data_IF_631938843071
#
_entry.id   IF_631938843071
#
_cell.length_a   1.000
_cell.length_b   1.000
_cell.length_c   1.000
_cell.angle_alpha   90.00
_cell.angle_beta   90.00
_cell.angle_gamma   90.00
#
_symmetry.space_group_name_H-M   'P 1'
#
loop_
_entity.id
_entity.type
_entity.pdbx_description
1 polymer ?
#
# COMPACT_ATOMS: atom_id res chain seq x y z
N UNK A 1 46.90 9.59 28.48
CA UNK A 1 45.74 8.83 28.36
C UNK A 1 44.56 9.79 27.67
N UNK A 2 44.17 9.42 26.44
CA UNK A 2 43.18 9.41 26.15
C UNK A 2 43.64 10.02 24.17
N UNK A 3 43.51 9.01 23.19
CA UNK A 3 43.43 8.80 22.05
C UNK A 3 42.05 8.94 21.68
N UNK A 4 42.32 10.37 20.58
CA UNK A 4 40.61 10.48 19.84
C UNK A 4 41.41 9.89 18.23
N UNK A 5 40.82 8.68 18.60
CA UNK A 5 40.38 8.00 17.15
C UNK A 5 39.95 8.33 16.63
N UNK A 6 39.76 9.70 15.85
CA UNK A 6 38.55 10.06 14.88
C UNK A 6 38.72 9.08 13.51
N UNK A 7 37.89 8.22 13.62
CA UNK A 7 37.69 7.65 12.26
C UNK A 7 37.00 8.25 11.40
N UNK A 8 37.47 8.71 10.33
CA UNK A 8 37.16 9.43 9.71
C UNK A 8 36.21 8.66 8.66
N UNK A 9 34.46 8.35 8.87
CA UNK A 9 33.82 7.59 7.77
C UNK A 9 33.76 8.26 6.89
N UNK A 10 34.18 7.52 5.62
CA UNK A 10 34.29 7.59 4.15
C UNK A 10 33.28 7.63 3.91
N UNK A 11 32.12 8.56 4.13
CA UNK A 11 30.50 8.21 3.12
C UNK A 11 30.74 7.86 1.64
N UNK A 12 31.11 6.89 1.70
CA UNK A 12 31.48 5.92 0.16
C UNK A 12 30.09 6.56 -0.68
N UNK A 13 30.12 7.39 -1.17
CA UNK A 13 28.97 8.13 -2.30
C UNK A 13 28.45 7.40 -3.55
N UNK A 14 28.53 5.91 -3.16
CA UNK A 14 27.68 5.25 -4.31
C UNK A 14 25.92 5.64 -4.08
N UNK A 15 25.90 6.72 -4.43
CA UNK A 15 24.55 7.10 -4.99
C UNK A 15 24.63 6.26 -6.65
N UNK A 16 23.80 5.27 -6.29
CA UNK A 16 23.13 4.54 -7.56
C UNK A 16 21.72 5.88 -7.62
N UNK A 17 21.89 5.88 -9.27
CA UNK A 17 20.64 6.88 -9.11
C UNK A 17 19.69 6.20 -9.05
N UNK A 18 18.75 6.72 -7.76
CA UNK A 18 17.45 6.00 -7.46
C UNK A 18 15.96 6.59 -8.66
N UNK A 19 15.60 5.70 -9.14
CA UNK A 19 14.17 5.41 -10.30
C UNK A 19 13.71 5.28 -9.01
N UNK A 20 12.31 6.80 -9.44
CA UNK A 20 10.95 6.61 -8.87
C UNK A 20 9.64 6.39 -9.83
N UNK A 21 9.11 5.50 -9.37
CA UNK A 21 7.67 5.07 -10.22
C UNK A 21 6.14 5.63 -9.48
N UNK A 22 5.65 6.58 -10.59
CA UNK A 22 4.25 6.66 -10.34
C UNK A 22 3.06 5.96 -11.30
N UNK A 23 2.70 5.36 -10.63
CA UNK A 23 1.34 4.06 -10.85
C UNK A 23 -0.01 5.14 -10.51
N UNK A 24 -0.15 5.80 -11.36
CA UNK A 24 -1.83 6.68 -11.51
C UNK A 24 -1.94 7.24 -12.70
N UNK A 25 -3.81 7.25 -12.64
CA UNK A 25 -4.47 7.31 -13.88
C UNK A 25 -4.42 9.22 -13.89
N UNK A 26 -3.82 9.82 -12.91
CA UNK A 26 -4.39 11.44 -12.84
C UNK A 26 -3.07 12.08 -13.57
N UNK A 27 -3.49 12.50 -14.37
CA UNK A 27 -2.45 13.23 -15.47
C UNK A 27 -1.57 14.32 -14.63
N UNK A 28 -3.18 15.38 -13.73
CA UNK A 28 -2.59 16.33 -12.88
C UNK A 28 -1.57 16.12 -11.63
N UNK A 29 -2.21 15.05 -11.51
CA UNK A 29 -0.97 14.68 -9.96
C UNK A 29 0.36 14.46 -10.53
N UNK A 30 0.37 13.47 -11.77
CA UNK A 30 1.92 13.15 -12.33
C UNK A 30 2.53 14.17 -12.80
N UNK A 31 2.06 15.35 -13.14
CA UNK A 31 2.54 16.73 -13.32
C UNK A 31 3.23 17.21 -12.30
N UNK A 32 2.45 17.23 -10.96
CA UNK A 32 2.51 18.28 -10.10
C UNK A 32 3.54 17.28 -8.79
N UNK A 33 3.80 15.76 -9.11
CA UNK A 33 4.58 15.23 -8.47
C UNK A 33 5.98 15.19 -9.20
N UNK A 34 5.65 15.24 -10.29
CA UNK A 34 6.88 14.66 -11.33
C UNK A 34 7.81 15.91 -10.92
N UNK A 35 7.17 17.33 -11.18
CA UNK A 35 7.91 18.85 -10.94
C UNK A 35 8.23 18.85 -9.52
N UNK A 36 7.56 18.90 -8.52
CA UNK A 36 8.26 18.54 -7.40
C UNK A 36 9.30 17.32 -6.71
N UNK A 37 9.13 16.25 -7.56
CA UNK A 37 10.25 15.71 -7.14
C UNK A 37 11.46 15.60 -7.87
N UNK A 38 11.68 16.01 -8.97
CA UNK A 38 13.03 16.73 -9.68
C UNK A 38 13.59 18.10 -9.27
N UNK A 39 12.47 18.71 -8.80
CA UNK A 39 13.02 19.83 -7.59
C UNK A 39 14.00 19.83 -6.62
N UNK A 40 13.64 18.26 -6.18
CA UNK A 40 13.79 17.55 -4.75
C UNK A 40 14.92 16.65 -4.71
N UNK A 41 14.97 15.66 -5.91
CA UNK A 41 15.89 15.14 -5.83
C UNK A 41 17.07 15.48 -7.33
N UNK A 42 16.63 16.39 -7.69
CA UNK A 42 17.04 16.63 -9.64
C UNK A 42 16.78 15.74 -10.42
N UNK A 43 16.75 16.14 -12.04
CA UNK A 43 16.70 15.48 -12.94
C UNK A 43 17.46 13.70 -12.96
N UNK A 44 18.47 13.87 -12.25
CA UNK A 44 18.84 12.64 -11.96
C UNK A 44 18.22 11.41 -11.20
N UNK A 45 17.20 11.67 -10.84
CA UNK A 45 15.89 10.51 -10.34
C UNK A 45 14.73 10.98 -11.66
N UNK A 46 14.71 9.50 -12.37
CA UNK A 46 13.50 9.65 -13.61
C UNK A 46 12.55 9.47 -12.75
N UNK A 47 11.71 9.96 -12.94
CA UNK A 47 10.03 9.93 -12.55
C UNK A 47 9.60 9.29 -13.88
N UNK A 48 9.41 7.99 -13.80
CA UNK A 48 8.49 7.35 -14.47
C UNK A 48 6.80 7.50 -14.33
N UNK A 49 6.03 7.74 -15.25
CA UNK A 49 4.44 8.13 -14.83
C UNK A 49 4.04 6.90 -15.63
N UNK A 50 3.43 5.92 -14.85
CA UNK A 50 2.29 4.54 -15.64
C UNK A 50 1.07 4.77 -15.57
N UNK A 51 0.23 4.25 -16.32
CA UNK A 51 -1.02 4.44 -16.13
C UNK A 51 -1.87 2.97 -16.02
N UNK A 52 -0.83 1.84 -16.41
CA UNK A 52 -1.55 0.43 -16.37
C UNK A 52 -0.46 -1.02 -16.07
N UNK A 53 -1.01 -2.02 -15.72
CA UNK A 53 0.00 -2.66 -15.00
C UNK A 53 0.74 -3.48 -15.35
N UNK A 54 0.47 -3.67 -16.49
CA UNK A 54 1.86 -4.25 -17.71
C UNK A 54 2.75 -2.93 -17.43
N UNK A 55 2.64 -2.01 -17.95
CA UNK A 55 3.76 -1.06 -17.67
C UNK A 55 4.67 -0.85 -16.99
N UNK A 56 3.34 -0.86 -15.69
CA UNK A 56 4.53 -0.76 -14.06
C UNK A 56 5.10 -2.28 -13.55
N UNK A 57 4.73 -3.42 -14.60
CA UNK A 57 6.25 -4.30 -13.99
C UNK A 57 7.05 -4.46 -15.79
N UNK A 58 6.57 -4.00 -16.75
CA UNK A 58 7.73 -3.77 -17.29
C UNK A 58 8.71 -2.70 -16.86
N UNK A 59 8.30 -1.55 -16.49
CA UNK A 59 9.47 -0.30 -16.09
C UNK A 59 10.03 -0.73 -15.02
N UNK A 60 9.34 -1.58 -14.28
CA UNK A 60 10.30 -2.50 -12.79
C UNK A 60 11.31 -3.44 -13.36
N UNK A 61 10.83 -4.17 -14.80
CA UNK A 61 11.77 -5.30 -15.36
C UNK A 61 12.94 -4.73 -15.64
N UNK A 62 13.00 -3.39 -16.74
CA UNK A 62 13.59 -2.77 -17.48
C UNK A 62 15.10 -2.12 -16.51
N UNK A 63 14.78 -1.56 -15.31
CA UNK A 63 14.99 -0.06 -14.30
C UNK A 63 15.03 -1.40 -13.12
N UNK A 64 16.68 -1.54 -13.08
CA UNK A 64 16.70 -2.41 -11.79
C UNK A 64 17.30 -1.14 -10.40
N UNK A 65 17.21 -0.05 -11.00
CA UNK A 65 17.19 0.96 -9.71
C UNK A 65 16.07 1.43 -9.25
N UNK A 66 15.00 1.29 -9.66
CA UNK A 66 13.76 1.70 -8.76
C UNK A 66 13.91 1.36 -7.36
N UNK A 67 13.68 2.32 -6.29
CA UNK A 67 13.76 2.25 -4.80
C UNK A 67 12.39 2.45 -4.48
N UNK A 68 11.54 2.95 -5.17
CA UNK A 68 10.28 3.46 -4.47
C UNK A 68 9.15 4.21 -5.82
N UNK A 69 8.19 3.06 -5.03
CA UNK A 69 6.69 3.03 -5.88
C UNK A 69 5.19 3.98 -5.34
N UNK A 70 5.50 4.72 -6.00
CA UNK A 70 3.62 5.40 -5.66
C UNK A 70 2.73 5.15 -6.31
N UNK A 71 1.73 4.36 -5.40
CA UNK A 71 0.85 3.94 -6.30
C UNK A 71 -0.53 3.86 -5.49
N UNK A 72 -1.37 5.08 -6.74
CA UNK A 72 -2.64 5.52 -6.33
C UNK A 72 -3.22 4.36 -6.59
N UNK A 73 -3.98 4.22 -5.40
CA UNK A 73 -5.27 3.31 -4.95
C UNK A 73 -6.84 3.84 -5.42
N UNK A 74 -7.18 3.16 -6.13
CA UNK A 74 -8.93 3.79 -6.54
C UNK A 74 -9.84 2.33 -6.06
N UNK A 75 -10.60 2.22 -5.37
CA UNK A 75 -11.48 1.54 -4.45
C UNK A 75 -12.12 0.54 -6.06
N UNK A 76 -12.86 1.33 -7.06
CA UNK A 76 -12.91 0.58 -8.40
C UNK A 76 -11.74 -0.13 -9.23
N UNK A 77 -10.14 0.36 -9.04
CA UNK A 77 -9.85 -0.67 -10.26
C UNK A 77 -9.17 -1.43 -8.96
N UNK A 78 -9.81 -2.46 -8.68
CA UNK A 78 -9.46 -3.52 -7.72
C UNK A 78 -8.24 -4.41 -7.95
N UNK A 79 -7.99 -4.24 -9.65
CA UNK A 79 -6.38 -4.35 -9.36
C UNK A 79 -5.46 -4.30 -8.99
N UNK A 80 -5.40 -3.08 -8.28
CA UNK A 80 -3.98 -2.02 -7.33
C UNK A 80 -3.47 -2.64 -6.25
N UNK A 81 -4.81 -3.83 -5.82
CA UNK A 81 -4.14 -4.57 -4.45
C UNK A 81 -3.68 -5.87 -5.17
N UNK A 82 -4.07 -6.63 -6.14
CA UNK A 82 -3.34 -7.25 -6.79
C UNK A 82 -2.29 -6.94 -7.06
N UNK A 83 -1.68 -6.16 -7.79
CA UNK A 83 -0.21 -5.08 -8.32
C UNK A 83 0.71 -5.43 -7.30
N UNK A 84 0.09 -4.49 -5.62
CA UNK A 84 0.69 -4.27 -4.71
C UNK A 84 1.21 -5.88 -4.17
N UNK A 85 -0.05 -6.59 -3.76
CA UNK A 85 0.26 -8.05 -3.67
C UNK A 85 1.62 -8.78 -4.48
N UNK A 86 1.24 -8.45 -5.43
CA UNK A 86 2.81 -9.00 -6.46
C UNK A 86 3.92 -8.31 -6.25
N UNK A 87 3.80 -6.96 -6.18
CA UNK A 87 4.91 -5.98 -5.98
C UNK A 87 5.54 -6.60 -4.66
N UNK A 88 4.96 -6.54 -3.36
CA UNK A 88 5.63 -7.03 -2.30
C UNK A 88 6.08 -8.88 -2.05
N UNK A 89 5.86 -9.33 -3.15
CA UNK A 89 6.14 -10.94 -3.44
C UNK A 89 7.20 -10.95 -3.90
N UNK A 90 7.53 -10.20 -4.92
CA UNK A 90 8.30 -10.22 -6.19
C UNK A 90 9.64 -9.19 -5.66
N UNK A 91 9.47 -8.30 -5.42
CA UNK A 91 10.24 -7.03 -5.18
C UNK A 91 9.95 -6.47 -3.49
N UNK A 92 10.19 -7.44 -2.68
CA UNK A 92 10.23 -6.69 -1.43
C UNK A 92 11.16 -5.80 -0.87
N UNK A 93 11.84 -5.22 -1.95
CA UNK A 93 12.98 -4.11 -1.40
C UNK A 93 12.32 -2.70 -1.92
N UNK A 94 11.65 -2.81 -2.71
CA UNK A 94 10.55 -1.60 -3.67
C UNK A 94 10.38 -1.13 -2.31
N UNK A 95 10.45 0.49 -1.89
CA UNK A 95 9.55 0.68 -1.20
C UNK A 95 8.19 1.24 -2.28
N UNK A 96 6.90 0.77 -1.35
CA UNK A 96 5.83 1.18 -2.26
C UNK A 96 4.90 1.91 -1.53
N UNK A 97 4.66 2.97 -1.55
CA UNK A 97 4.04 4.20 -1.15
C UNK A 97 2.40 4.14 -2.32
N UNK A 98 1.42 3.86 -0.75
CA UNK A 98 0.24 4.00 -1.60
C UNK A 98 -0.48 5.28 -1.18
N UNK A 99 -0.64 6.07 -2.45
CA UNK A 99 -1.58 7.39 -2.52
C UNK A 99 -3.10 6.92 -2.53
N UNK A 100 -3.51 7.33 -1.59
CA UNK A 100 -5.10 7.44 -1.23
C UNK A 100 -6.02 9.07 -1.61
N UNK A 101 -6.75 9.56 -2.54
CA UNK A 101 -7.56 10.39 -2.83
C UNK A 101 -8.93 10.51 -1.95
N UNK A 102 -9.25 9.29 -1.39
CA UNK A 102 -10.22 10.06 -0.20
C UNK A 102 -9.99 8.88 1.17
N UNK A 103 -9.64 9.66 2.14
CA UNK A 103 -8.87 8.95 3.17
C UNK A 103 -9.82 8.39 4.19
N UNK A 104 -9.86 7.66 4.51
CA UNK A 104 -11.15 6.78 5.05
C UNK A 104 -10.41 5.70 6.08
N UNK A 105 -11.07 5.61 7.19
CA UNK A 105 -10.46 4.04 8.51
C UNK A 105 -10.70 2.97 7.53
N UNK A 106 -11.49 2.84 6.76
CA UNK A 106 -11.78 0.96 6.49
C UNK A 106 -10.52 0.93 5.02
N UNK A 107 -10.14 2.17 4.17
CA UNK A 107 -9.08 1.89 3.10
C UNK A 107 -7.88 1.38 3.74
N UNK A 108 -7.52 2.35 5.17
CA UNK A 108 -6.24 1.86 5.69
C UNK A 108 -6.29 0.87 6.51
N UNK A 109 -7.60 0.36 6.86
CA UNK A 109 -7.39 -1.32 7.51
C UNK A 109 -7.38 -1.92 6.18
N UNK A 110 -7.76 -2.12 5.15
CA UNK A 110 -7.67 -2.48 3.91
C UNK A 110 -6.06 -2.52 3.39
N UNK A 111 -5.96 -1.15 3.33
CA UNK A 111 -4.09 -1.26 2.82
C UNK A 111 -2.92 -2.01 3.79
N UNK A 112 -3.26 -2.18 5.64
CA UNK A 112 -2.67 -2.47 6.57
C UNK A 112 -2.96 -4.15 6.07
N UNK A 113 -4.00 -4.75 5.90
CA UNK A 113 -4.24 -5.87 5.55
C UNK A 113 -3.72 -6.57 3.88
N UNK A 114 -3.15 -5.83 3.05
CA UNK A 114 -1.83 -5.84 2.25
C UNK A 114 -0.72 -5.64 2.54
N UNK A 115 -0.12 -5.18 3.95
CA UNK A 115 0.93 -5.26 4.23
C UNK A 115 1.72 -4.01 3.96
N UNK A 116 0.61 -3.08 3.42
CA UNK A 116 1.45 -1.66 3.15
C UNK A 116 2.00 -0.59 4.16
N UNK A 117 2.69 -0.33 4.55
CA UNK A 117 3.55 0.17 5.25
C UNK A 117 3.17 1.68 5.06
N UNK A 118 3.54 2.16 3.86
CA UNK A 118 3.23 3.64 3.91
C UNK A 118 2.28 4.22 2.64
N UNK A 119 1.54 5.16 3.46
CA UNK A 119 -0.16 5.36 3.06
C UNK A 119 0.09 6.75 3.07
N UNK A 120 -0.33 7.40 1.85
CA UNK A 120 -0.58 8.79 1.86
C UNK A 120 -1.73 9.68 1.09
N UNK A 121 -2.25 10.67 1.53
CA UNK A 121 -3.29 11.34 1.00
C UNK A 121 -3.45 11.96 0.06
N UNK A 122 -3.53 11.53 -1.22
CA UNK A 122 -3.28 12.85 -2.23
C UNK A 122 -4.06 14.44 -1.71
N UNK A 123 -4.85 14.37 -0.53
CA UNK A 123 -5.65 15.78 -0.28
C UNK A 123 -4.17 16.13 0.41
N UNK A 124 -2.96 15.95 0.94
CA UNK A 124 -2.07 16.45 1.85
C UNK A 124 -0.97 17.07 1.17
N UNK A 125 -0.83 18.26 1.79
CA UNK A 125 0.50 18.91 1.02
C UNK A 125 1.90 17.75 -0.10
N UNK A 126 2.05 18.40 -1.01
CA UNK A 126 3.12 17.41 -1.77
C UNK A 126 4.38 17.33 -1.07
N UNK A 127 4.93 18.22 -0.28
CA UNK A 127 5.83 18.18 0.94
C UNK A 127 5.95 16.59 1.67
N UNK A 128 4.46 16.28 1.90
CA UNK A 128 4.48 14.77 2.28
C UNK A 128 5.34 13.46 2.09
N UNK A 129 5.58 13.83 0.29
CA UNK A 129 6.06 13.02 -0.27
C UNK A 129 7.69 12.97 -0.25
N UNK A 130 8.21 13.57 0.32
CA UNK A 130 9.56 14.13 1.24
C UNK A 130 9.41 12.96 2.35
N UNK A 131 8.55 13.13 3.32
CA UNK A 131 8.65 12.59 4.37
C UNK A 131 8.85 10.98 4.47
N UNK A 132 8.11 10.55 3.12
CA UNK A 132 8.52 8.97 3.08
C UNK A 132 9.80 8.82 1.67
N UNK A 133 10.54 9.56 1.15
CA UNK A 133 11.57 9.17 0.36
C UNK A 133 13.00 8.59 1.04
N UNK A 134 13.21 8.95 2.55
CA UNK A 134 14.09 8.75 3.36
C UNK A 134 13.35 7.36 4.45
N UNK A 135 12.29 6.88 3.70
CA UNK A 135 12.08 5.62 5.18
C UNK A 135 12.26 3.72 4.89
N UNK A 136 12.80 3.22 5.26
CA UNK A 136 12.47 1.73 4.62
C UNK A 136 11.37 1.65 4.07
N UNK A 137 11.58 0.12 3.08
CA UNK A 137 10.46 -0.21 2.40
C UNK A 137 9.83 -1.14 3.25
N UNK A 138 9.69 -1.85 4.96
CA UNK A 138 9.16 -2.03 5.70
C UNK A 138 8.91 -0.71 7.05
N UNK A 139 9.02 0.51 6.59
CA UNK A 139 8.35 1.44 7.64
C UNK A 139 7.10 1.82 7.66
N UNK A 140 6.59 2.37 8.41
CA UNK A 140 5.09 2.63 8.53
C UNK A 140 5.12 4.27 8.54
N UNK A 141 4.18 4.90 7.63
CA UNK A 141 3.69 5.83 7.65
C UNK A 141 2.45 6.48 7.46
N UNK A 142 1.65 6.74 7.66
CA UNK A 142 0.41 7.75 7.35
C UNK A 142 0.35 8.74 7.43
N UNK A 143 0.04 9.26 6.53
CA UNK A 143 -0.57 11.11 6.18
C UNK A 143 -1.28 11.41 6.96
N UNK A 144 -0.85 12.85 7.92
CA UNK A 144 -1.49 13.77 8.67
C UNK A 144 -3.22 14.10 8.24
N UNK A 145 -3.75 14.13 6.91
CA UNK A 145 -4.52 14.09 6.76
C UNK A 145 -5.14 12.72 7.25
N UNK A 146 -5.11 11.52 7.20
CA UNK A 146 -6.17 10.71 8.06
C UNK A 146 -5.91 10.60 9.94
N UNK A 147 -5.57 11.60 10.35
CA UNK A 147 -5.38 11.80 11.95
C UNK A 147 -6.20 13.07 11.76
N UNK A 148 -6.31 13.94 11.39
CA UNK A 148 -7.38 14.87 11.43
C UNK A 148 -8.72 14.72 11.15
N UNK A 149 -8.79 14.06 10.44
CA UNK A 149 -10.32 13.23 9.69
C UNK A 149 -10.60 12.09 10.65
N UNK A 150 -9.73 11.62 12.05
CA UNK A 150 -10.03 10.67 12.71
C UNK A 150 -10.73 10.87 13.74
N UNK A 151 -12.06 10.34 14.27
CA UNK A 151 -12.35 10.73 15.87
C UNK A 151 -11.64 9.75 16.88
N UNK A 152 -11.62 10.05 18.01
CA UNK A 152 -11.05 9.46 18.97
C UNK A 152 -11.45 7.90 18.83
N UNK A 153 -12.42 7.41 18.66
CA UNK A 153 -12.57 5.96 18.37
C UNK A 153 -11.92 5.59 17.02
N UNK A 154 -11.87 5.86 16.08
CA UNK A 154 -10.72 5.54 14.83
C UNK A 154 -9.48 5.76 15.22
N UNK A 155 -8.71 6.45 15.90
CA UNK A 155 -7.48 6.86 16.68
C UNK A 155 -7.15 5.96 16.92
N UNK A 156 -7.96 4.84 17.85
CA UNK A 156 -7.58 4.13 18.97
C UNK A 156 -7.51 2.42 17.94
N UNK A 157 -8.27 2.52 17.03
CA UNK A 157 -8.39 1.66 16.02
C UNK A 157 -7.02 1.57 15.40
N UNK A 158 -6.77 2.88 14.64
CA UNK A 158 -5.81 2.90 14.14
C UNK A 158 -4.18 2.61 14.43
N UNK A 159 -4.21 3.25 15.81
CA UNK A 159 -2.98 3.13 16.90
C UNK A 159 -2.87 1.30 16.90
N UNK A 160 -4.24 0.52 17.29
CA UNK A 160 -4.28 -0.75 17.26
C UNK A 160 -4.00 -1.47 16.19
N UNK A 161 -4.58 -0.98 15.02
CA UNK A 161 -3.93 -1.64 13.67
C UNK A 161 -2.58 -1.52 13.19
N UNK A 162 -1.73 -0.03 13.77
CA UNK A 162 -0.23 -0.40 13.53
C UNK A 162 0.34 -1.37 14.46
N UNK A 163 0.01 -1.53 15.87
CA UNK A 163 0.81 -2.37 16.19
C UNK A 163 0.18 -3.96 16.33
N UNK A 164 -0.27 -4.26 15.27
CA UNK A 164 -1.14 -5.69 15.03
C UNK A 164 -0.04 -5.92 13.65
N UNK A 165 1.14 -7.11 14.17
CA UNK A 165 1.86 -7.24 13.37
C UNK A 165 1.57 -7.87 11.88
N UNK A 166 0.45 -8.54 12.11
CA UNK A 166 -0.44 -9.37 10.67
C UNK A 166 -1.81 -9.74 10.38
N UNK A 167 -3.01 -8.99 9.98
CA UNK A 167 -4.10 -8.85 9.89
C UNK A 167 -4.63 -10.18 9.22
N UNK A 168 -4.32 -11.23 8.35
CA UNK A 168 -4.88 -11.57 7.19
C UNK A 168 -3.48 -12.52 7.29
N UNK A 169 -3.79 -13.74 7.10
CA UNK A 169 -2.64 -15.35 7.12
C UNK A 169 -2.15 -14.88 5.19
N UNK A 170 -0.95 -15.52 4.95
CA UNK A 170 -0.56 -15.71 3.68
C UNK A 170 -1.70 -15.86 2.56
N UNK A 171 -2.37 -16.79 3.15
CA UNK A 171 -3.74 -17.40 2.47
C UNK A 171 -5.01 -16.55 1.95
N UNK A 172 -5.32 -16.48 3.14
CA UNK A 172 -6.04 -15.25 3.01
C UNK A 172 -5.63 -14.07 2.46
N UNK A 173 -4.55 -13.55 1.98
CA UNK A 173 -4.30 -12.66 0.93
C UNK A 173 -4.33 -12.69 0.48
N UNK A 174 -3.69 -13.86 -0.11
CA UNK A 174 -3.41 -14.50 -1.43
C UNK A 174 -5.15 -14.32 -2.18
N UNK A 175 -5.70 -15.34 -1.62
CA UNK A 175 -6.83 -15.69 -2.01
C UNK A 175 -7.97 -13.92 -2.25
N UNK A 176 -7.12 -13.11 -1.55
CA UNK A 176 -7.88 -11.69 -1.77
C UNK A 176 -7.24 -11.48 -3.01
N UNK A 177 -6.09 -11.39 -3.45
CA UNK A 177 -5.34 -10.43 -3.69
C UNK A 177 -5.69 -11.13 -5.55
N UNK A 178 -6.12 -12.74 -5.41
CA UNK A 178 -6.16 -13.07 -6.68
C UNK A 178 -7.42 -12.54 -7.15
N UNK A 179 -8.64 -12.81 -6.28
CA UNK A 179 -10.11 -11.90 -6.43
C UNK A 179 -10.22 -10.80 -6.76
N UNK A 180 -9.13 -9.84 -6.16
CA UNK A 180 -9.04 -8.33 -6.91
C UNK A 180 -8.17 -8.66 -8.04
N UNK A 181 -7.77 -8.95 -8.08
CA UNK A 181 -6.70 -9.79 -9.99
C UNK A 181 -7.94 -10.25 -10.74
N UNK A 182 -9.14 -9.61 -10.37
CA UNK A 182 -10.16 -10.82 -11.07
C UNK A 182 -10.47 -12.42 -11.46
N UNK A 183 -9.70 -13.27 -10.60
CA UNK A 183 -9.86 -14.40 -10.69
C UNK A 183 -11.05 -15.06 -9.88
N UNK A 184 -11.91 -16.00 -10.18
CA UNK A 184 -12.90 -16.20 -9.74
C UNK A 184 -12.53 -17.52 -8.75
N UNK A 185 -13.38 -17.78 -7.64
CA UNK A 185 -13.08 -18.82 -6.18
C UNK A 185 -12.48 -20.13 -7.27
N UNK A 186 -13.07 -20.51 -8.62
CA UNK A 186 -13.30 -21.94 -9.17
C UNK A 186 -11.71 -21.64 -9.51
N UNK A 187 -11.46 -20.96 -10.35
CA UNK A 187 -10.08 -21.06 -10.53
C UNK A 187 -8.93 -20.86 -9.84
N UNK A 188 -8.98 -20.60 -8.62
CA UNK A 188 -8.47 -20.02 -7.41
C UNK A 188 -8.02 -21.27 -7.34
N UNK A 189 -9.26 -22.02 -6.95
CA UNK A 189 -9.75 -23.50 -6.25
C UNK A 189 -9.16 -24.69 -7.44
N UNK A 190 -8.82 -24.47 -8.42
CA UNK A 190 -8.32 -25.44 -9.62
C UNK A 190 -6.77 -25.05 -9.15
N UNK A 191 -6.31 -24.02 -9.63
CA UNK A 191 -4.77 -23.68 -9.57
C UNK A 191 -4.46 -24.28 -8.32
N UNK A 192 -5.15 -24.50 -7.06
CA UNK A 192 -4.54 -24.72 -5.58
C UNK A 192 -4.97 -26.05 -5.36
N UNK A 193 -5.50 -26.64 -5.96
CA UNK A 193 -5.71 -28.39 -6.24
C UNK A 193 -6.47 -28.68 -4.85
N UNK A 194 -7.45 -27.52 -4.40
CA UNK A 194 -8.46 -27.80 -3.31
C UNK A 194 -9.99 -27.46 -3.43
N UNK A 195 -10.82 -26.96 -2.86
CA UNK A 195 -12.43 -27.33 -3.20
C UNK A 195 -12.50 -26.02 -3.09
N UNK A 196 -13.91 -25.27 -4.20
CA UNK A 196 -14.34 -24.62 -3.53
C UNK A 196 -14.76 -23.79 -2.65
N UNK A 197 -15.50 -24.49 -1.90
CA UNK A 197 -15.89 -24.23 -0.46
C UNK A 197 -14.65 -23.81 0.30
N UNK A 198 -13.73 -24.59 0.07
CA UNK A 198 -12.04 -23.97 0.93
C UNK A 198 -11.66 -22.38 0.53
N UNK A 199 -11.95 -21.88 -0.63
CA UNK A 199 -11.29 -20.82 -0.93
C UNK A 199 -11.99 -19.55 -0.61
N UNK A 200 -13.37 -20.12 -0.83
CA UNK A 200 -14.82 -19.37 0.14
C UNK A 200 -14.61 -19.05 1.14
N UNK A 201 -13.94 -19.93 2.36
CA UNK A 201 -14.28 -20.06 3.80
C UNK A 201 -12.74 -18.87 3.96
N UNK A 202 -11.65 -19.01 3.58
CA UNK A 202 -10.66 -18.22 3.54
C UNK A 202 -11.07 -16.81 3.12
N UNK A 203 -12.10 -16.57 1.87
CA UNK A 203 -12.61 -15.45 1.37
C UNK A 203 -13.27 -14.58 2.72
N UNK A 204 -14.21 -15.25 3.20
CA UNK A 204 -15.22 -15.47 4.11
C UNK A 204 -14.61 -15.12 5.39
N UNK A 205 -13.20 -15.63 6.00
CA UNK A 205 -12.50 -15.39 6.76
C UNK A 205 -11.61 -13.67 6.56
N UNK A 206 -11.22 -13.87 5.78
CA UNK A 206 -10.61 -12.67 5.36
C UNK A 206 -11.36 -11.36 5.40
N UNK A 207 -12.85 -11.18 4.92
CA UNK A 207 -13.90 -10.35 4.60
C UNK A 207 -14.03 -9.90 6.43
N UNK A 208 -14.53 -10.88 7.10
CA UNK A 208 -14.29 -11.09 8.69
C UNK A 208 -13.31 -10.14 9.26
N UNK A 209 -11.95 -10.64 9.29
CA UNK A 209 -10.91 -10.12 10.02
C UNK A 209 -10.69 -8.70 9.50
N UNK A 210 -10.94 -8.24 8.44
CA UNK A 210 -10.74 -6.82 7.77
C UNK A 210 -12.30 -6.19 8.37
N UNK A 211 -13.29 -6.74 9.04
CA UNK A 211 -14.41 -6.15 9.49
C UNK A 211 -15.28 -5.38 8.15
N UNK A 212 -15.27 -5.92 7.14
CA UNK A 212 -16.24 -6.26 5.87
C UNK A 212 -16.64 -7.31 5.40
N UNK A 213 -18.61 -7.32 5.20
CA UNK A 213 -19.22 -8.43 5.25
C UNK A 213 -19.13 -8.79 3.77
N UNK A 214 -18.71 -8.16 2.92
CA UNK A 214 -18.91 -8.41 1.04
C UNK A 214 -17.87 -7.94 0.74
N UNK A 215 -17.13 -8.22 -0.38
CA UNK A 215 -16.31 -7.65 -1.32
C UNK A 215 -17.18 -6.64 -1.47
N UNK A 216 -18.13 -6.38 -1.88
CA UNK A 216 -19.20 -5.10 -2.15
C UNK A 216 -18.77 -3.24 -1.44
N UNK A 217 -19.05 -3.94 0.15
CA UNK A 217 -18.43 -2.98 0.76
C UNK A 217 -17.15 -2.41 0.43
N UNK A 218 -16.26 -3.26 0.22
CA UNK A 218 -15.07 -2.97 -0.07
C UNK A 218 -14.73 -2.19 -1.22
N UNK A 219 -15.49 -2.49 -2.45
CA UNK A 219 -16.01 -1.65 -3.72
C UNK A 219 -16.28 -0.03 -3.45
N UNK A 220 -17.59 -0.30 -2.88
CA UNK A 220 -18.41 1.11 -2.40
C UNK A 220 -17.39 2.28 -1.15
N UNK A 221 -16.29 1.51 -0.91
CA UNK A 221 -15.43 2.45 0.04
C UNK A 221 -15.87 4.11 -0.09
N UNK A 222 -16.20 4.59 -1.28
CA UNK A 222 -16.02 5.85 -1.38
C UNK A 222 -17.08 6.56 -1.37
N UNK A 223 -18.43 5.93 -0.26
CA UNK A 223 -19.53 6.55 0.31
C UNK A 223 -19.26 7.43 1.25
N UNK A 224 -18.34 7.32 2.08
CA UNK A 224 -18.06 8.12 3.62
C UNK A 224 -19.10 7.28 4.52
N UNK A 225 -20.32 6.35 4.70
CA UNK A 225 -21.00 5.77 5.03
C UNK A 225 -20.33 5.16 6.08
N UNK A 226 -20.76 5.62 7.40
CA UNK A 226 -20.87 5.21 8.75
C UNK A 226 -21.26 3.69 8.45
N UNK A 227 -20.36 2.83 8.80
CA UNK A 227 -20.70 1.28 8.80
C UNK A 227 -21.58 1.18 9.64
N UNK A 228 -22.61 0.23 9.15
CA UNK A 228 -24.28 -0.49 10.11
C UNK A 228 -23.66 -0.27 11.53
N UNK A 229 -23.90 0.66 11.95
CA UNK A 229 -24.01 0.13 13.64
C UNK A 229 -24.38 -1.60 13.92
N UNK A 230 -23.65 -2.03 14.28
CA UNK A 230 -23.68 -3.49 14.74
C UNK A 230 -22.31 -4.35 14.32
N UNK A 231 -21.53 -4.11 14.86
CA UNK A 231 -20.79 -5.47 15.43
C UNK A 231 -20.08 -5.27 16.78
N UNK A 232 -20.73 -5.20 17.64
CA UNK A 232 -20.47 -5.50 19.04
C UNK A 232 -19.54 -7.12 19.19
N UNK A 233 -18.40 -6.51 19.87
CA UNK A 233 -17.88 -7.72 20.35
C UNK A 233 -17.42 -8.61 19.43
N UNK A 234 -16.74 -8.91 18.30
CA UNK A 234 -16.34 -10.03 17.87
C UNK A 234 -15.08 -9.57 16.28
N UNK A 235 -14.00 -9.14 17.82
CA UNK A 235 -12.50 -9.30 17.03
C UNK A 235 -12.18 -10.26 17.77
N UNK A 236 -12.82 -11.81 17.51
CA UNK A 236 -12.08 -12.66 18.43
C UNK A 236 -10.97 -12.73 18.18
N UNK A 237 -10.22 -12.69 19.10
CA UNK A 237 -8.46 -12.49 18.96
C UNK A 237 -8.27 -14.15 19.39
N UNK A 238 -8.08 -15.06 18.69
CA UNK A 238 -6.87 -16.29 18.94
C UNK A 238 -5.91 -15.98 17.94
#
# INVERSE_FOLDING_TARGET
>A
MSEVNGKIRLINNDYVDKVILIYDNNIYFHKSASSFLHNRCGSEFIVNAVSDEKDLFYQIAINENIDTIFIAYHPVWMNTLHSIYKLKKFYPEIRTVVLLDDPHFPSVVLMRCFEIGIILSKKDDLECLNSVLDLMPCDYYLSPSFLMNANDKNMDRIIRIEKMKRFLTPMERFILAEIFGEKSTSIIAQERGCSVKTIYQHKKNALVKMGFKSLVEIIYLRKGNVFPNETRNQIHVH
#
